data_IF_522433357109
#
_entry.id   IF_522433357109
#
_cell.length_a   1.000
_cell.length_b   1.000
_cell.length_c   1.000
_cell.angle_alpha   90.00
_cell.angle_beta   90.00
_cell.angle_gamma   90.00
#
_symmetry.space_group_name_H-M   'P 1'
#
loop_
_entity.id
_entity.type
_entity.pdbx_description
1 polymer ?
#
# COMPACT_ATOMS: atom_id res chain seq x y z
N UNK A 1 -27.01 -11.53 33.96
CA UNK A 1 -26.47 -10.53 33.64
C UNK A 1 -26.07 -10.02 32.03
N UNK A 2 -26.89 -8.99 31.37
CA UNK A 2 -26.63 -9.03 29.79
C UNK A 2 -25.62 -8.48 29.46
N UNK A 3 -24.72 -9.09 29.04
CA UNK A 3 -23.25 -8.80 28.41
C UNK A 3 -23.36 -8.07 27.01
N UNK A 4 -23.95 -7.33 27.36
CA UNK A 4 -23.92 -6.07 25.96
C UNK A 4 -22.79 -5.53 25.89
N UNK A 5 -22.09 -5.62 24.64
CA UNK A 5 -21.36 -4.92 24.79
C UNK A 5 -20.77 -3.42 24.49
N UNK A 6 -20.04 -2.62 25.11
CA UNK A 6 -20.33 -1.34 24.80
C UNK A 6 -19.99 -0.76 23.36
N UNK A 7 -21.02 0.38 23.15
CA UNK A 7 -21.09 0.78 21.64
C UNK A 7 -19.74 0.69 20.70
N UNK A 8 -18.57 1.00 21.14
CA UNK A 8 -17.29 1.67 20.81
C UNK A 8 -16.58 0.25 20.33
N UNK A 9 -16.91 -1.19 20.65
CA UNK A 9 -16.40 -2.18 20.57
C UNK A 9 -17.04 -3.05 19.63
N UNK A 10 -18.74 -2.61 19.57
CA UNK A 10 -19.12 -2.94 18.31
C UNK A 10 -19.27 -2.58 17.26
N UNK A 11 -18.64 -1.27 16.96
CA UNK A 11 -17.74 -0.60 15.88
C UNK A 11 -16.88 -0.87 15.48
N UNK A 12 -15.71 -1.35 16.37
CA UNK A 12 -14.88 -2.24 15.77
C UNK A 12 -15.31 -3.46 15.27
N UNK A 13 -15.87 -4.14 15.97
CA UNK A 13 -16.22 -5.29 15.17
C UNK A 13 -16.86 -4.81 13.66
N UNK A 14 -17.41 -4.19 13.68
CA UNK A 14 -18.30 -4.36 12.51
C UNK A 14 -17.49 -3.53 11.58
N UNK A 15 -16.68 -2.86 11.53
CA UNK A 15 -15.45 -2.13 10.48
C UNK A 15 -14.29 -3.13 10.71
N UNK A 16 -13.89 -4.14 11.69
CA UNK A 16 -13.07 -5.30 11.19
C UNK A 16 -13.89 -6.23 10.60
N UNK A 17 -15.30 -6.64 10.64
CA UNK A 17 -15.84 -7.83 9.65
C UNK A 17 -16.06 -7.09 8.14
N UNK A 18 -15.82 -5.66 7.94
CA UNK A 18 -16.26 -5.07 6.73
C UNK A 18 -14.48 -5.38 6.05
N UNK A 19 -13.69 -4.65 6.83
CA UNK A 19 -12.09 -5.28 5.98
C UNK A 19 -11.90 -6.85 6.18
N UNK A 20 -12.91 -7.57 6.89
CA UNK A 20 -11.81 -8.89 6.55
C UNK A 20 -13.04 -9.58 5.42
N UNK A 21 -14.17 -8.78 4.95
CA UNK A 21 -15.49 -9.22 4.00
C UNK A 21 -14.62 -8.96 2.56
N UNK A 22 -13.36 -7.91 2.48
CA UNK A 22 -12.79 -7.87 0.95
C UNK A 22 -12.29 -8.97 0.76
N UNK A 23 -11.54 -9.77 1.91
CA UNK A 23 -10.61 -11.24 2.01
C UNK A 23 -11.02 -11.54 1.55
N UNK A 24 -12.35 -12.57 2.35
CA UNK A 24 -13.43 -13.16 2.47
C UNK A 24 -13.87 -13.09 0.92
N UNK A 25 -14.58 -12.25 -0.02
CA UNK A 25 -14.85 -11.89 -1.12
C UNK A 25 -14.02 -12.59 -2.48
N UNK A 26 -12.96 -12.21 -2.12
CA UNK A 26 -11.67 -12.48 -3.42
C UNK A 26 -11.27 -14.04 -3.11
N UNK A 27 -11.18 -14.56 -1.63
CA UNK A 27 -11.66 -16.30 -1.32
C UNK A 27 -12.64 -16.83 -1.97
N UNK A 28 -13.91 -15.90 -1.29
CA UNK A 28 -14.99 -16.53 -2.38
C UNK A 28 -15.34 -16.61 -3.92
N UNK A 29 -14.80 -15.71 -4.42
CA UNK A 29 -14.65 -15.69 -6.11
C UNK A 29 -13.94 -16.46 -6.53
N UNK A 30 -12.74 -16.82 -5.94
CA UNK A 30 -11.31 -17.99 -6.81
C UNK A 30 -11.79 -19.53 -6.32
N UNK A 31 -12.48 -19.72 -5.20
CA UNK A 31 -13.25 -20.78 -4.99
C UNK A 31 -14.55 -21.01 -5.74
N UNK A 32 -15.88 -20.27 -5.78
CA UNK A 32 -17.02 -20.59 -6.20
C UNK A 32 -16.99 -20.11 -7.59
N UNK A 33 -16.27 -19.38 -8.62
CA UNK A 33 -16.41 -19.12 -9.99
C UNK A 33 -15.82 -20.29 -10.50
N UNK A 34 -16.54 -21.02 -11.69
CA UNK A 34 -16.07 -21.54 -12.86
C UNK A 34 -14.90 -20.73 -13.16
N UNK A 35 -13.74 -21.75 -13.47
CA UNK A 35 -12.76 -21.05 -14.22
C UNK A 35 -13.05 -19.88 -15.74
N UNK A 36 -14.46 -20.67 -16.69
CA UNK A 36 -14.85 -19.88 -17.28
C UNK A 36 -15.33 -18.67 -17.53
N UNK A 37 -15.93 -18.46 -15.71
CA UNK A 37 -16.63 -17.07 -15.59
C UNK A 37 -15.03 -15.99 -14.91
N UNK A 38 -14.52 -17.23 -14.68
CA UNK A 38 -13.29 -16.60 -13.62
C UNK A 38 -12.19 -15.82 -15.14
N UNK A 39 -11.94 -16.19 -16.64
CA UNK A 39 -11.27 -15.94 -17.64
C UNK A 39 -12.42 -14.66 -18.51
N UNK A 40 -13.64 -14.60 -18.19
CA UNK A 40 -14.12 -13.59 -18.96
C UNK A 40 -14.04 -12.25 -17.68
N UNK A 41 -13.51 -12.49 -16.57
CA UNK A 41 -13.40 -11.24 -16.04
C UNK A 41 -11.95 -10.53 -15.67
N UNK A 42 -11.22 -11.27 -16.26
CA UNK A 42 -9.54 -10.95 -16.47
C UNK A 42 -9.34 -10.00 -17.39
N UNK A 43 -8.05 -8.66 -17.06
CA UNK A 43 -8.01 -7.59 -18.44
C UNK A 43 -7.40 -8.29 -19.59
N UNK A 44 -7.92 -8.39 -20.42
CA UNK A 44 -7.26 -8.64 -21.66
C UNK A 44 -6.60 -7.60 -22.77
N UNK A 45 -5.34 -7.42 -23.00
CA UNK A 45 -4.69 -5.79 -23.77
C UNK A 45 -4.98 -5.77 -25.06
N UNK A 46 -5.63 -7.03 -25.76
CA UNK A 46 -6.41 -6.83 -26.93
C UNK A 46 -7.71 -6.11 -27.38
N UNK A 47 -8.37 -6.65 -26.44
CA UNK A 47 -9.80 -6.39 -25.66
C UNK A 47 -9.81 -5.43 -24.46
N UNK A 48 -9.38 -4.32 -24.44
CA UNK A 48 -9.25 -3.34 -23.50
C UNK A 48 -10.93 -3.06 -22.81
N UNK A 49 -11.37 -3.61 -21.89
CA UNK A 49 -13.06 -2.91 -21.22
C UNK A 49 -12.85 -2.42 -20.11
N UNK A 50 -13.69 -1.29 -19.66
CA UNK A 50 -13.96 -0.89 -18.22
C UNK A 50 -14.05 -1.62 -17.29
N UNK A 51 -15.19 -2.89 -17.67
CA UNK A 51 -15.45 -3.37 -16.73
C UNK A 51 -14.15 -4.98 -16.09
N UNK A 52 -13.85 -4.94 -17.55
CA UNK A 52 -12.44 -5.95 -17.07
C UNK A 52 -11.59 -5.42 -16.22
N UNK A 53 -11.09 -3.95 -16.70
CA UNK A 53 -10.40 -3.12 -15.78
C UNK A 53 -10.49 -3.28 -14.28
N UNK A 54 -11.78 -3.44 -13.98
CA UNK A 54 -12.14 -3.28 -12.49
C UNK A 54 -11.99 -5.08 -11.90
N UNK A 55 -12.89 -5.92 -12.85
CA UNK A 55 -13.16 -6.89 -12.60
C UNK A 55 -11.89 -8.20 -12.14
N UNK A 56 -10.99 -7.73 -12.94
CA UNK A 56 -9.90 -7.90 -12.93
C UNK A 56 -8.91 -8.05 -11.27
N UNK A 57 -9.24 -7.09 -10.92
CA UNK A 57 -8.60 -6.92 -9.55
C UNK A 57 -9.08 -8.10 -8.52
N UNK A 58 -10.41 -8.94 -8.92
CA UNK A 58 -11.06 -9.81 -7.98
C UNK A 58 -10.45 -11.41 -8.54
N UNK A 59 -10.02 -11.51 -9.40
CA UNK A 59 -9.77 -12.49 -9.43
C UNK A 59 -8.53 -13.10 -9.70
N UNK A 60 -7.86 -14.19 -9.32
CA UNK A 60 -6.28 -14.31 -9.05
C UNK A 60 -6.23 -15.86 -9.89
N UNK A 61 -4.67 -16.00 -10.93
CA UNK A 61 -4.60 -16.83 -11.61
C UNK A 61 -4.21 -18.18 -10.84
N UNK A 62 -3.68 -18.40 -9.46
CA UNK A 62 -3.32 -19.26 -8.77
C UNK A 62 -3.89 -18.88 -7.35
N UNK A 63 -3.55 -20.27 -6.33
CA UNK A 63 -3.82 -19.81 -4.61
C UNK A 63 -2.46 -18.70 -4.03
N UNK A 64 -1.41 -19.30 -4.52
CA UNK A 64 -0.19 -18.37 -3.80
C UNK A 64 -0.62 -16.69 -4.26
N UNK A 65 -1.03 -16.42 -5.76
CA UNK A 65 -1.11 -15.03 -5.66
C UNK A 65 -2.27 -14.78 -4.92
N UNK A 66 -3.14 -15.27 -4.96
CA UNK A 66 -4.76 -14.77 -4.03
C UNK A 66 -4.02 -14.83 -2.54
N UNK A 67 -3.64 -15.68 -1.50
CA UNK A 67 -3.25 -15.52 -0.36
C UNK A 67 -2.10 -14.54 0.00
N UNK A 68 -1.18 -14.34 -1.46
CA UNK A 68 -0.20 -13.13 -0.88
C UNK A 68 -1.01 -12.15 -0.64
N UNK A 69 -1.75 -11.84 -1.87
CA UNK A 69 -2.77 -9.88 -1.70
C UNK A 69 -3.84 -10.27 -0.82
N UNK A 70 -4.53 -11.25 -0.17
CA UNK A 70 -5.02 -11.52 1.24
C UNK A 70 -4.00 -10.74 1.97
N UNK A 71 -2.89 -11.41 2.68
CA UNK A 71 -2.18 -11.35 3.73
C UNK A 71 -1.44 -9.57 3.62
N UNK A 72 -1.00 -9.38 2.46
CA UNK A 72 -0.50 -7.93 2.31
C UNK A 72 -1.64 -6.94 2.87
N UNK A 73 -2.52 -7.17 2.22
CA UNK A 73 -4.04 -6.05 2.21
C UNK A 73 -4.27 -6.47 3.82
N UNK A 74 -4.75 -7.60 4.73
CA UNK A 74 -4.68 -7.73 6.13
C UNK A 74 -4.10 -6.78 6.93
N UNK A 75 -2.62 -7.16 6.67
CA UNK A 75 -1.23 -6.30 7.61
C UNK A 75 -0.99 -4.86 7.00
N UNK A 76 -1.32 -4.21 5.61
CA UNK A 76 -1.22 -3.13 5.27
C UNK A 76 -2.58 -1.86 5.89
N UNK A 77 -3.68 -2.48 5.17
CA UNK A 77 -4.86 -1.95 6.00
C UNK A 77 -5.08 -1.97 7.54
N UNK A 78 -4.56 -2.96 8.32
CA UNK A 78 -4.69 -3.51 9.34
C UNK A 78 -3.75 -1.91 10.37
N UNK A 79 -2.81 -1.86 9.73
CA UNK A 79 -1.50 -1.03 10.26
C UNK A 79 -2.36 0.39 9.99
N UNK A 80 -2.62 0.60 8.94
CA UNK A 80 -3.57 1.87 8.49
C UNK A 80 -4.55 2.06 9.28
N UNK A 81 -5.92 1.28 9.45
CA UNK A 81 -6.68 1.20 10.62
C UNK A 81 -6.27 1.66 11.90
N UNK A 82 -4.92 0.99 12.48
CA UNK A 82 -4.43 1.11 14.09
C UNK A 82 -3.64 2.26 13.52
N UNK A 83 -3.50 3.19 12.97
CA UNK A 83 -2.63 4.69 13.05
C UNK A 83 -3.43 5.99 12.99
N UNK A 84 -5.27 5.67 12.00
CA UNK A 84 -5.77 6.46 11.78
C UNK A 84 -6.92 6.60 12.68
N UNK A 85 -7.45 5.32 13.35
CA UNK A 85 -8.57 5.13 14.34
C UNK A 85 -8.38 5.54 15.72
N UNK A 86 -7.06 5.46 16.19
CA UNK A 86 -6.06 6.11 17.59
C UNK A 86 -6.28 8.20 17.38
N UNK A 87 -6.47 8.25 15.99
CA UNK A 87 -6.13 9.59 15.86
C UNK A 87 -7.59 10.42 15.87
N UNK A 88 -8.76 9.69 16.15
CA UNK A 88 -10.35 9.58 15.70
C UNK A 88 -10.57 9.75 14.09
N UNK A 89 -9.68 9.83 12.92
CA UNK A 89 -10.18 9.88 11.88
C UNK A 89 -10.53 8.72 10.46
N UNK A 90 -11.45 8.33 11.66
CA UNK A 90 -11.98 7.18 11.07
C UNK A 90 -12.68 7.74 9.67
N UNK A 91 -13.05 8.77 9.25
CA UNK A 91 -13.80 8.74 8.20
C UNK A 91 -12.75 9.21 6.86
N UNK A 92 -11.33 9.69 7.25
CA UNK A 92 -10.26 9.80 6.55
C UNK A 92 -9.90 8.34 5.98
N UNK A 93 -9.99 7.45 6.82
CA UNK A 93 -9.55 6.07 6.92
C UNK A 93 -11.15 5.42 5.80
N UNK A 94 -12.13 5.61 5.66
CA UNK A 94 -13.32 4.98 5.26
C UNK A 94 -13.00 5.24 3.73
N UNK A 95 -12.92 6.88 3.64
CA UNK A 95 -13.40 7.83 2.14
C UNK A 95 -11.84 7.07 1.19
N UNK A 96 -10.67 7.29 1.82
CA UNK A 96 -9.13 7.13 0.95
C UNK A 96 -9.41 5.56 0.86
N UNK A 97 -9.82 4.43 1.81
CA UNK A 97 -10.24 3.26 1.27
C UNK A 97 -11.33 2.88 0.47
N UNK A 98 -12.36 3.53 0.42
CA UNK A 98 -12.81 3.00 -0.76
C UNK A 98 -12.37 3.98 -2.05
N UNK A 99 -11.75 5.24 -2.07
CA UNK A 99 -11.08 5.62 -2.95
C UNK A 99 -9.78 4.80 -3.76
N UNK A 100 -8.80 4.62 -2.73
CA UNK A 100 -8.14 2.89 -3.32
C UNK A 100 -8.84 2.15 -3.90
N UNK A 101 -9.79 1.28 -3.33
CA UNK A 101 -10.59 0.43 -3.92
C UNK A 101 -11.40 0.22 -5.09
N UNK A 102 -11.72 2.12 -5.31
CA UNK A 102 -12.30 1.96 -6.63
C UNK A 102 -11.62 2.47 -7.79
N UNK A 103 -10.29 3.63 -7.35
CA UNK A 103 -9.37 4.51 -8.19
C UNK A 103 -8.67 3.19 -8.86
N UNK A 104 -7.86 2.81 -7.95
CA UNK A 104 -6.70 1.64 -8.22
C UNK A 104 -7.05 0.77 -9.21
N UNK A 105 -8.10 -0.10 -9.60
CA UNK A 105 -7.86 -1.31 -10.45
C UNK A 105 -8.36 -0.48 -12.18
N UNK A 106 -8.79 0.31 -12.16
CA UNK A 106 -9.14 1.07 -13.56
C UNK A 106 -7.60 1.66 -14.20
N UNK A 107 -7.14 2.64 -13.02
CA UNK A 107 -5.66 3.22 -13.19
C UNK A 107 -5.18 2.40 -13.40
N UNK A 108 -4.77 1.39 -12.87
CA UNK A 108 -3.48 0.47 -12.73
C UNK A 108 -3.69 -0.24 -14.73
N UNK A 109 -4.71 -0.54 -14.59
CA UNK A 109 -5.17 -1.31 -16.03
C UNK A 109 -4.72 -0.26 -17.15
N UNK A 110 -5.41 1.09 -16.57
CA UNK A 110 -4.85 2.14 -17.76
C UNK A 110 -3.70 2.44 -18.36
N UNK A 111 -2.93 2.41 -17.37
CA UNK A 111 -1.94 2.51 -17.44
C UNK A 111 -0.90 1.64 -17.98
N UNK A 112 -0.95 0.54 -17.51
CA UNK A 112 -0.37 -1.34 -17.82
C UNK A 112 -0.42 -0.96 -19.45
N UNK A 113 -1.95 -1.13 -19.55
CA UNK A 113 -2.31 -0.32 -21.31
C UNK A 113 -1.44 0.22 -21.62
N UNK A 114 -1.40 1.70 -22.02
CA UNK A 114 -0.95 2.26 -22.11
C UNK A 114 0.97 2.37 -22.34
N UNK A 115 1.43 1.68 -21.45
CA UNK A 115 2.77 1.86 -21.21
C UNK A 115 3.24 0.57 -21.98
N UNK A 116 2.74 -0.59 -21.33
CA UNK A 116 2.94 -2.15 -21.66
C UNK A 116 3.10 -2.22 -23.44
N UNK A 117 1.98 -2.33 -23.32
CA UNK A 117 1.59 -2.21 -25.19
C UNK A 117 1.92 -1.05 -25.50
N UNK A 118 1.03 -0.19 -25.40
CA UNK A 118 1.07 1.33 -26.68
C UNK A 118 2.36 1.81 -26.78
N UNK A 119 3.37 1.70 -25.71
CA UNK A 119 4.63 2.60 -25.42
C UNK A 119 5.83 2.07 -25.98
N UNK A 120 5.58 0.78 -25.19
CA UNK A 120 6.74 -0.18 -25.27
C UNK A 120 7.20 -1.37 -25.68
N UNK A 121 5.78 -1.72 -26.45
CA UNK A 121 5.18 -3.05 -27.28
C UNK A 121 5.79 -4.49 -25.92
N UNK A 122 5.97 -4.63 -24.93
CA UNK A 122 6.49 -5.59 -24.21
C UNK A 122 5.58 -6.36 -23.61
N UNK A 123 4.09 -6.87 -24.00
CA UNK A 123 3.23 -7.14 -23.97
C UNK A 123 2.37 -7.37 -25.65
N UNK A 124 1.84 -8.72 -25.45
CA UNK A 124 0.89 -8.77 -26.56
C UNK A 124 -0.26 -8.52 -26.36
N UNK A 125 -1.30 -8.63 -27.80
CA UNK A 125 -2.59 -8.23 -27.34
C UNK A 125 -3.37 -9.85 -26.46
N UNK A 126 -2.86 -10.80 -27.28
CA UNK A 126 -3.45 -12.07 -25.81
C UNK A 126 -2.93 -12.03 -24.42
N UNK A 127 -2.22 -11.39 -24.40
CA UNK A 127 -1.77 -11.02 -23.10
C UNK A 127 -2.76 -10.79 -21.83
N UNK A 128 -3.15 -11.28 -20.96
CA UNK A 128 -3.72 -11.08 -20.08
C UNK A 128 -3.20 -10.55 -18.71
N UNK A 129 -3.87 -9.92 -17.84
CA UNK A 129 -3.70 -9.62 -16.16
C UNK A 129 -4.82 -9.14 -15.18
N UNK A 130 -4.28 -10.08 -14.32
CA UNK A 130 -5.52 -10.32 -13.03
C UNK A 130 -4.74 -10.33 -11.46
N UNK A 131 -5.40 -9.71 -10.92
CA UNK A 131 -4.86 -10.00 -9.15
C UNK A 131 -5.19 -8.43 -8.39
N UNK A 132 -5.28 -8.49 -6.99
CA UNK A 132 -5.95 -7.47 -6.09
C UNK A 132 -4.28 -6.84 -6.28
N UNK A 133 -3.43 -7.35 -6.56
CA UNK A 133 -1.92 -6.42 -6.24
C UNK A 133 -1.68 -4.44 -6.22
N UNK A 134 -2.51 -4.48 -7.37
CA UNK A 134 -2.74 -3.03 -7.87
C UNK A 134 -3.12 -2.23 -6.81
N UNK A 135 -4.16 -2.88 -6.05
CA UNK A 135 -5.07 -2.02 -5.07
C UNK A 135 -4.39 -2.27 -3.81
N UNK A 136 -3.54 -3.40 -3.59
CA UNK A 136 -2.50 -3.96 -2.10
C UNK A 136 -1.90 -2.36 -2.10
N UNK A 137 -1.14 -2.38 -3.41
CA UNK A 137 -0.26 -1.30 -3.49
C UNK A 137 -0.39 0.07 -3.34
N UNK A 138 -2.06 0.26 -3.85
CA UNK A 138 -2.59 1.61 -3.62
C UNK A 138 -2.85 1.72 -1.78
N UNK A 139 -3.35 0.81 -0.81
CA UNK A 139 -3.02 0.75 0.26
C UNK A 139 -1.55 1.01 0.76
N UNK A 140 -0.23 0.37 0.30
CA UNK A 140 0.92 0.85 0.11
C UNK A 140 0.97 2.00 0.21
N UNK A 141 0.80 2.95 -0.43
CA UNK A 141 0.53 4.22 -0.63
C UNK A 141 -0.44 5.05 0.30
N UNK A 142 -1.33 5.12 0.46
CA UNK A 142 -1.89 5.12 1.59
C UNK A 142 -1.48 5.19 2.62
N UNK A 143 -0.36 3.97 3.23
CA UNK A 143 0.14 3.67 4.63
C UNK A 143 1.07 4.31 4.59
N UNK A 144 2.14 4.72 3.13
CA UNK A 144 3.13 5.94 3.31
C UNK A 144 2.58 7.05 3.75
N UNK A 145 1.46 7.34 3.39
CA UNK A 145 0.72 9.21 3.40
C UNK A 145 0.36 9.21 4.73
N UNK A 146 -0.47 8.18 5.43
CA UNK A 146 -0.69 7.89 6.65
C UNK A 146 0.33 8.36 7.76
N UNK A 147 1.98 7.11 7.30
CA UNK A 147 2.76 7.09 8.48
C UNK A 147 3.02 8.44 8.51
N UNK A 148 3.23 9.08 7.72
CA UNK A 148 4.12 10.64 7.37
C UNK A 148 3.27 11.26 7.74
N UNK A 149 2.25 11.68 7.82
CA UNK A 149 1.38 12.65 8.68
C UNK A 149 0.97 11.92 9.98
N UNK A 150 1.54 11.17 10.57
CA UNK A 150 1.33 10.54 11.75
C UNK A 150 2.72 11.05 12.84
N UNK A 151 3.92 10.49 12.09
CA UNK A 151 5.07 10.98 12.77
C UNK A 151 4.65 12.54 12.79
N UNK A 152 4.25 13.24 11.66
CA UNK A 152 4.78 14.57 11.66
C UNK A 152 3.64 15.47 12.91
N UNK A 153 2.62 14.31 13.25
CA UNK A 153 1.84 15.23 13.90
C UNK A 153 1.61 14.86 15.37
N UNK A 154 2.61 13.51 15.66
CA UNK A 154 3.18 13.49 17.14
C UNK A 154 4.45 13.80 17.43
N UNK A 155 5.24 13.90 16.61
CA UNK A 155 7.11 14.40 16.84
C UNK A 155 7.81 15.76 15.92
N UNK A 156 6.36 16.43 15.12
CA UNK A 156 7.27 17.15 14.17
C UNK A 156 7.47 16.92 12.90
N UNK A 157 7.29 18.22 12.19
CA UNK A 157 7.67 18.15 10.54
C UNK A 157 8.92 18.09 10.37
N UNK A 158 9.81 18.15 11.06
CA UNK A 158 11.61 17.51 10.93
C UNK A 158 11.63 15.96 10.78
N UNK A 159 10.58 15.34 11.97
CA UNK A 159 10.70 14.17 12.11
C UNK A 159 9.80 13.26 11.10
N UNK A 160 8.70 13.85 10.51
CA UNK A 160 8.20 13.26 9.59
C UNK A 160 8.73 13.29 8.43
N UNK A 161 9.51 14.52 7.96
CA UNK A 161 10.60 14.36 6.93
C UNK A 161 11.66 13.40 6.68
N UNK A 162 12.55 13.41 8.03
CA UNK A 162 13.65 12.32 8.51
C UNK A 162 12.86 10.90 7.96
N UNK A 163 11.57 10.80 8.50
CA UNK A 163 10.81 9.82 8.51
C UNK A 163 10.36 9.39 6.41
N UNK A 164 10.15 10.25 6.15
CA UNK A 164 9.93 10.00 4.57
C UNK A 164 11.45 9.64 4.14
N UNK A 165 12.48 10.34 4.29
CA UNK A 165 13.68 10.07 3.74
C UNK A 165 13.94 8.38 4.18
N UNK A 166 13.92 8.06 5.36
CA UNK A 166 14.35 6.73 5.80
C UNK A 166 13.62 5.49 4.96
N UNK A 167 11.92 5.68 4.92
CA UNK A 167 11.22 4.71 4.38
C UNK A 167 11.94 4.45 3.31
N UNK A 168 12.03 5.54 2.30
CA UNK A 168 12.64 5.88 0.98
C UNK A 168 13.29 5.03 0.59
N UNK A 169 14.92 5.30 1.46
CA UNK A 169 16.07 5.46 1.59
C UNK A 169 16.41 3.64 1.85
N UNK A 170 15.33 3.50 2.75
CA UNK A 170 15.34 2.11 3.36
C UNK A 170 14.59 0.68 2.60
N UNK A 171 13.84 0.93 1.50
CA UNK A 171 12.89 0.62 0.73
C UNK A 171 13.95 0.67 -0.51
N UNK A 172 14.41 1.57 -0.71
CA UNK A 172 15.25 1.61 -2.46
C UNK A 172 16.90 0.20 -2.01
N UNK A 173 17.43 0.35 -0.76
CA UNK A 173 18.30 -0.49 -0.06
C UNK A 173 18.36 -2.06 -0.24
N UNK A 174 16.57 -2.35 -0.04
CA UNK A 174 16.29 -3.60 0.27
C UNK A 174 15.95 -3.93 -1.38
N UNK A 175 15.62 -3.00 -2.32
CA UNK A 175 15.16 -3.49 -3.10
C UNK A 175 16.18 -3.55 -3.98
N UNK A 176 17.24 -3.19 -3.97
CA UNK A 176 18.78 -2.86 -4.59
C UNK A 176 19.97 -4.63 -4.17
N UNK A 177 18.64 -4.59 -2.96
CA UNK A 177 20.33 -6.05 -2.35
C UNK A 177 18.64 -7.26 -3.18
N UNK A 178 17.82 -7.15 -3.52
CA UNK A 178 16.87 -8.39 -3.33
C UNK A 178 16.46 -8.55 -5.15
N UNK A 179 16.83 -7.10 -5.37
CA UNK A 179 16.70 -7.61 -7.12
C UNK A 179 18.01 -7.86 -7.97
N UNK A 180 17.28 -8.84 -8.50
CA UNK A 180 19.03 -9.73 -9.60
C UNK A 180 19.45 -8.44 -10.99
N UNK A 181 18.54 -7.40 -10.82
CA UNK A 181 18.70 -6.36 -12.20
C UNK A 181 19.39 -5.04 -11.72
N UNK A 182 19.19 -5.09 -10.34
CA UNK A 182 20.00 -3.49 -10.11
C UNK A 182 21.70 -3.60 -9.41
N UNK A 183 22.90 -3.02 -10.48
CA UNK A 183 24.11 -3.60 -9.67
C UNK A 183 24.07 -3.18 -8.40
N UNK A 184 24.86 -3.83 -7.67
CA UNK A 184 25.62 -4.00 -6.82
C UNK A 184 25.84 -2.57 -5.29
N UNK A 185 26.37 -2.03 -6.55
CA UNK A 185 27.15 -0.95 -6.28
C UNK A 185 25.95 0.14 -6.14
N UNK A 186 24.56 -0.12 -6.91
CA UNK A 186 23.88 0.97 -6.38
C UNK A 186 22.96 0.36 -4.84
N UNK A 187 23.35 -0.35 -4.77
CA UNK A 187 22.72 -1.21 -3.45
C UNK A 187 23.64 -0.93 -2.56
N UNK A 188 24.76 -0.90 -2.46
CA UNK A 188 25.79 -0.26 -1.36
C UNK A 188 26.15 1.35 -1.23
N UNK A 189 25.70 2.57 -2.37
CA UNK A 189 25.50 3.71 -2.13
C UNK A 189 23.97 3.98 -1.70
N UNK A 190 23.12 3.51 -1.56
CA UNK A 190 21.92 3.81 -0.95
C UNK A 190 22.21 3.09 0.13
N UNK A 191 22.80 2.36 0.46
CA UNK A 191 23.15 1.77 1.92
C UNK A 191 23.53 2.93 2.83
N UNK A 192 24.61 2.94 2.00
CA UNK A 192 25.69 4.19 2.95
C UNK A 192 24.62 5.44 2.99
N UNK A 193 23.98 5.97 1.89
CA UNK A 193 23.63 7.07 2.27
C UNK A 193 22.05 6.71 3.24
N UNK A 194 21.43 5.62 3.40
CA UNK A 194 20.45 5.40 4.38
C UNK A 194 21.44 5.28 5.91
N UNK A 195 22.42 4.91 6.57
CA UNK A 195 23.46 4.81 7.22
C UNK A 195 24.11 6.47 7.63
N UNK A 196 24.25 7.59 6.58
CA UNK A 196 24.61 8.73 6.84
C UNK A 196 23.04 9.54 7.23
N UNK A 197 21.74 9.26 6.55
CA UNK A 197 20.68 9.98 6.49
C UNK A 197 20.25 9.51 8.00
N UNK A 198 20.65 8.58 8.48
CA UNK A 198 20.04 7.59 10.02
C UNK A 198 21.55 8.54 10.85
N UNK A 199 22.42 8.57 10.73
CA UNK A 199 23.40 9.15 11.38
C UNK A 199 23.39 10.68 11.55
N UNK A 200 22.56 11.46 10.62
CA UNK A 200 22.58 12.61 10.58
C UNK A 200 21.17 13.11 11.64
N UNK A 201 20.41 12.42 11.15
CA UNK A 201 19.00 12.04 12.53
C UNK A 201 19.28 11.75 13.77
N UNK A 202 20.43 10.95 14.34
CA UNK A 202 20.68 10.15 15.14
C UNK A 202 21.91 11.63 15.80
N UNK A 203 22.08 12.35 15.87
CA UNK A 203 23.16 13.95 15.86
C UNK A 203 22.43 14.82 16.23
N UNK A 204 20.92 14.99 15.41
CA UNK A 204 20.49 15.86 16.03
C UNK A 204 19.49 16.23 17.34
N UNK A 205 20.57 16.42 18.15
CA UNK A 205 19.88 16.57 19.86
C UNK A 205 18.63 16.82 19.93
N UNK A 206 18.25 17.48 19.22
CA UNK A 206 16.94 18.08 19.10
C UNK A 206 15.50 17.10 18.89
N UNK A 207 15.68 16.78 17.79
CA UNK A 207 14.80 16.09 17.43
C UNK A 207 15.17 14.30 18.42
N UNK A 208 16.38 13.96 18.84
CA UNK A 208 16.03 12.81 19.42
C UNK A 208 15.47 13.29 20.96
N UNK A 209 15.87 14.64 21.76
CA UNK A 209 14.98 14.54 23.03
C UNK A 209 13.35 14.80 22.10
N UNK A 210 13.12 15.21 21.02
CA UNK A 210 11.50 15.06 20.84
C UNK A 210 11.08 13.89 20.99
N UNK A 211 11.37 13.46 20.26
CA UNK A 211 11.06 11.98 19.85
C UNK A 211 11.51 10.67 21.04
N UNK A 212 12.19 11.11 21.86
CA UNK A 212 12.23 10.24 23.60
C UNK A 212 11.45 10.79 24.38
N UNK A 213 11.06 12.44 24.90
CA UNK A 213 9.75 12.59 25.32
C UNK A 213 8.45 11.93 24.64
N UNK A 214 8.14 12.02 23.22
CA UNK A 214 7.29 11.84 22.40
C UNK A 214 6.87 10.13 22.87
N UNK A 215 8.36 9.54 23.00
CA UNK A 215 8.29 7.84 23.30
C UNK A 215 7.88 7.90 24.41
N UNK A 216 8.24 9.03 25.51
CA UNK A 216 8.05 8.47 26.94
C UNK A 216 6.92 8.46 27.54
N UNK A 217 5.78 9.36 26.63
CA UNK A 217 4.93 9.60 26.89
C UNK A 217 3.75 8.97 26.18
N UNK A 218 4.16 8.25 25.01
CA UNK A 218 3.04 7.28 24.48
C UNK A 218 3.84 6.04 23.50
N UNK A 219 4.41 5.00 24.16
CA UNK A 219 5.25 3.94 23.78
C UNK A 219 4.19 3.26 22.77
N UNK A 220 3.04 3.11 22.71
CA UNK A 220 2.14 2.48 21.86
C UNK A 220 2.13 3.41 20.40
N UNK A 221 2.50 4.77 20.49
CA UNK A 221 2.27 5.44 19.56
C UNK A 221 3.47 5.06 18.76
N UNK A 222 4.70 4.77 19.75
CA UNK A 222 5.95 4.21 18.78
C UNK A 222 5.88 3.13 18.15
N UNK A 223 5.59 2.56 18.39
CA UNK A 223 5.87 0.93 18.24
C UNK A 223 4.50 0.90 17.04
N UNK A 224 2.95 1.47 16.61
CA UNK A 224 2.50 1.75 15.77
C UNK A 224 3.53 2.60 14.56
N UNK A 225 4.03 3.39 14.83
CA UNK A 225 4.78 3.76 13.78
C UNK A 225 6.00 3.41 13.57
N UNK A 226 6.50 2.58 14.00
CA UNK A 226 7.74 1.19 13.74
C UNK A 226 6.96 0.35 13.06
N UNK A 227 5.61 -0.32 13.55
CA UNK A 227 4.82 -1.43 12.87
C UNK A 227 5.06 -0.98 11.30
N UNK A 228 3.89 0.47 11.00
CA UNK A 228 3.94 1.00 9.55
C UNK A 228 5.35 1.45 8.76
N UNK A 229 6.01 1.39 9.64
CA UNK A 229 7.74 1.61 8.59
C UNK A 229 8.61 0.29 8.25
N UNK A 230 8.14 -0.54 9.13
CA UNK A 230 8.62 -2.17 8.94
C UNK A 230 7.84 -2.64 7.68
N UNK A 231 6.48 -2.18 7.64
CA UNK A 231 5.63 -2.85 6.24
C UNK A 231 5.50 -2.08 5.43
N UNK A 232 6.03 -0.73 5.30
CA UNK A 232 6.09 -0.10 3.89
C UNK A 232 7.38 -0.74 3.31
N UNK A 233 8.36 -0.83 4.46
CA UNK A 233 9.77 -1.02 3.87
C UNK A 233 9.66 -2.76 3.32
N UNK A 234 8.64 -3.81 4.11
CA UNK A 234 8.49 -4.74 3.09
C UNK A 234 7.74 -4.95 2.04
N UNK A 235 7.07 -4.53 2.07
CA UNK A 235 5.62 -4.39 0.71
C UNK A 235 6.46 -3.32 -0.36
N UNK A 236 7.51 -2.61 0.02
CA UNK A 236 8.32 -1.93 -1.76
C UNK A 236 9.17 -3.23 -1.89
N UNK A 237 9.85 -3.41 -0.63
CA UNK A 237 11.09 -4.65 -0.92
C UNK A 237 10.29 -6.10 -1.73
N UNK A 238 9.02 -5.96 -1.64
CA UNK A 238 8.28 -7.43 -2.21
C UNK A 238 7.50 -7.17 -3.57
N UNK A 239 6.90 -5.49 -3.19
CA UNK A 239 6.24 -5.13 -4.53
C UNK A 239 7.12 -5.13 -6.05
N UNK A 240 8.12 -4.24 -5.50
CA UNK A 240 9.04 -3.74 -6.64
C UNK A 240 10.17 -4.63 -7.23
N UNK A 241 10.00 -6.14 -6.83
CA UNK A 241 11.10 -6.99 -7.69
C UNK A 241 11.36 -7.00 -8.57
N UNK A 242 12.37 -6.77 -9.13
CA UNK A 242 12.30 -7.18 -11.03
C UNK A 242 13.50 -8.48 -11.02
N UNK A 243 12.64 -9.38 -11.80
CA UNK A 243 13.45 -10.53 -12.16
C UNK A 243 12.94 -10.44 -13.77
N UNK A 244 14.11 -10.70 -14.74
CA UNK A 244 14.60 -10.82 -15.96
C UNK A 244 13.95 -11.78 -16.34
N UNK A 245 12.89 -12.77 -16.39
CA UNK A 245 12.13 -13.65 -16.67
C UNK A 245 10.90 -12.93 -17.44
N UNK A 246 11.22 -13.74 -18.52
CA UNK A 246 10.26 -13.59 -19.97
C UNK A 246 8.80 -13.42 -19.92
N UNK A 247 8.25 -13.45 -19.04
CA UNK A 247 6.98 -13.81 -18.69
C UNK A 247 5.48 -13.54 -18.20
N UNK A 248 5.95 -12.58 -17.20
CA UNK A 248 4.76 -11.60 -16.45
C UNK A 248 5.39 -10.89 -15.33
N UNK A 249 6.49 -10.59 -14.78
CA UNK A 249 6.95 -9.97 -13.63
C UNK A 249 7.45 -8.38 -13.87
N UNK A 250 7.58 -8.47 -15.17
CA UNK A 250 8.09 -6.41 -15.41
C UNK A 250 6.76 -5.90 -15.61
N UNK A 251 5.67 -6.55 -15.87
CA UNK A 251 4.11 -5.33 -15.85
C UNK A 251 4.01 -5.93 -14.75
N UNK A 252 3.87 -6.23 -13.84
CA UNK A 252 3.39 -6.17 -12.46
C UNK A 252 4.06 -4.97 -11.62
N UNK A 253 5.60 -4.48 -12.03
CA UNK A 253 6.00 -3.67 -11.19
C UNK A 253 5.76 -2.24 -11.65
N UNK A 254 5.31 -1.73 -13.09
CA UNK A 254 4.70 -0.59 -13.43
C UNK A 254 3.16 -0.93 -12.76
N UNK A 255 2.17 -1.72 -12.77
CA UNK A 255 0.95 -1.90 -11.57
C UNK A 255 1.31 -1.48 -10.46
N UNK A 256 2.31 -1.61 -9.90
CA UNK A 256 2.61 -1.33 -8.82
C UNK A 256 3.15 -0.39 -8.21
N UNK A 257 3.46 0.36 -8.89
CA UNK A 257 3.95 1.23 -9.39
C UNK A 257 3.31 2.61 -9.15
N UNK A 258 2.27 2.36 -10.07
CA UNK A 258 0.98 3.31 -10.41
C UNK A 258 -0.15 3.01 -9.02
N UNK A 259 -0.19 1.86 -9.13
CA UNK A 259 -1.35 1.45 -7.43
C UNK A 259 -0.96 2.40 -6.27
N UNK A 260 0.35 2.42 -6.22
CA UNK A 260 1.32 3.40 -4.76
C UNK A 260 0.74 4.64 -4.88
N UNK A 261 1.32 4.77 -5.86
CA UNK A 261 0.95 6.46 -6.16
C UNK A 261 -0.21 6.66 -6.52
N UNK A 262 -1.26 5.93 -6.77
CA UNK A 262 -3.18 6.28 -7.00
C UNK A 262 -3.38 6.49 -5.57
N UNK A 263 -2.77 5.34 -4.70
CA UNK A 263 -2.96 5.42 -2.94
C UNK A 263 -2.53 6.79 -2.21
N UNK A 264 -0.87 7.08 -2.43
CA UNK A 264 -1.08 8.56 -2.18
C UNK A 264 -1.58 9.84 -2.78
N UNK A 265 -2.10 9.52 -3.81
CA UNK A 265 -2.81 11.17 -4.62
C UNK A 265 -4.41 10.69 -4.01
N UNK A 266 -4.90 9.29 -3.88
CA UNK A 266 -6.39 9.68 -2.92
C UNK A 266 -6.04 9.86 -1.45
N UNK A 267 -5.25 9.50 -0.85
CA UNK A 267 -5.34 9.63 0.22
C UNK A 267 -5.15 11.19 0.78
N UNK A 268 -3.92 11.65 -0.17
CA UNK A 268 -3.71 13.25 0.06
C UNK A 268 -5.12 14.25 -0.52
N UNK A 269 -5.49 13.94 -1.45
CA UNK A 269 -6.92 14.19 -1.85
C UNK A 269 -8.03 14.52 -0.91
N UNK A 270 -8.22 13.19 -0.66
CA UNK A 270 -9.39 13.06 0.97
C UNK A 270 -8.67 13.75 1.95
N UNK A 271 -7.55 14.06 2.43
CA UNK A 271 -6.59 14.86 3.29
C UNK A 271 -7.31 16.36 2.78
N UNK A 272 -6.60 16.63 1.93
CA UNK A 272 -7.23 18.26 1.51
C UNK A 272 -8.43 18.82 1.32
N UNK A 273 -9.33 17.95 0.50
CA UNK A 273 -11.01 18.22 0.65
C UNK A 273 -11.42 18.34 2.10
N UNK A 274 -11.06 17.39 2.37
CA UNK A 274 -11.76 17.63 4.28
C UNK A 274 -11.34 18.83 4.76
N UNK A 275 -10.06 19.27 4.63
CA UNK A 275 -9.69 20.38 4.92
C UNK A 275 -10.57 21.59 4.60
N UNK A 276 -10.42 21.67 3.09
CA UNK A 276 -11.32 22.90 3.17
C UNK A 276 -12.98 23.09 3.17
N UNK A 277 -13.57 22.04 3.12
CA UNK A 277 -14.67 21.53 3.95
C UNK A 277 -14.50 21.99 5.33
N UNK A 278 -13.62 22.74 5.93
CA UNK A 278 -13.98 22.84 7.29
C UNK A 278 -13.64 21.43 8.31
N UNK A 279 -13.71 20.14 7.63
CA UNK A 279 -13.81 19.07 8.47
C UNK A 279 -12.93 18.33 8.86
N UNK A 280 -12.56 18.93 10.89
CA UNK A 280 -11.61 18.35 11.19
C UNK A 280 -11.23 17.07 11.68
N UNK A 281 -12.57 16.22 11.37
CA UNK A 281 -12.36 14.47 12.22
C UNK A 281 -11.99 13.95 11.53
#
# INVERSE_FOLDING_TARGET
MSGVPPVSTLKQSVEATILAGVGGLLVAIHLLFPESLRTELVFTYGEPSLVSAWTAAAVHDSWSHLVSNVAWYAVVVGSIYALLAKRGRRRTFWLATAGCVVVAPPVTKLVDYWVLLLQWEVVAEVTTASGFSGVVSAFGGMLYVVLLGSVTAWYGYAAGMVTVGTVTVASLTVLSVTSDVLPEIAGIALGVTSVILFGIGAHHRPLIQRVRRAWAHGRDAGVRVGVGWVVVVALIAVLFQVELDASRRFVNVVAHGTGFTTGMLVTLGVIWGRRALGDRN
#
